data_IF_332156634293
#
_entry.id   IF_332156634293
#
_cell.length_a   1.000
_cell.length_b   1.000
_cell.length_c   1.000
_cell.angle_alpha   90.00
_cell.angle_beta   90.00
_cell.angle_gamma   90.00
#
_symmetry.space_group_name_H-M   'P 1'
#
loop_
_entity.id
_entity.type
_entity.pdbx_description
1 polymer ?
#
# COMPACT_ATOMS: atom_id res chain seq x y z
N UNK A 1 -17.71 -13.95 -5.18
CA UNK A 1 -18.00 -12.94 -3.73
C UNK A 1 -17.10 -11.48 -4.54
N UNK A 2 -17.95 -10.69 -4.20
CA UNK A 2 -17.15 -9.13 -4.55
C UNK A 2 -15.94 -8.88 -3.92
N UNK A 3 -14.86 -8.26 -4.22
CA UNK A 3 -13.73 -8.23 -2.87
C UNK A 3 -13.84 -7.30 -1.58
N UNK A 4 -13.74 -8.50 -0.82
CA UNK A 4 -14.34 -8.13 1.05
C UNK A 4 -13.07 -7.89 1.74
N UNK A 5 -12.94 -6.69 1.87
CA UNK A 5 -11.48 -5.94 2.48
C UNK A 5 -11.98 -5.20 3.62
N UNK A 6 -11.19 -4.57 4.91
CA UNK A 6 -11.19 -3.30 5.29
C UNK A 6 -9.98 -3.31 5.49
N UNK A 7 -8.97 -2.06 4.95
CA UNK A 7 -7.79 -1.60 5.34
C UNK A 7 -7.80 -0.24 6.29
N UNK A 8 -7.00 -0.74 7.11
CA UNK A 8 -7.04 0.47 7.80
C UNK A 8 -5.85 1.34 8.37
N UNK A 9 -5.11 1.23 7.26
CA UNK A 9 -3.59 2.01 6.91
C UNK A 9 -4.18 3.60 6.31
N UNK A 10 -5.42 3.81 6.26
CA UNK A 10 -5.54 5.23 5.94
C UNK A 10 -6.68 5.41 6.85
N UNK A 11 -7.46 6.95 6.91
CA UNK A 11 -8.04 7.45 7.93
C UNK A 11 -9.24 8.34 6.79
N UNK A 12 -10.50 7.83 6.22
CA UNK A 12 -10.79 6.64 6.65
C UNK A 12 -10.26 5.68 6.19
N UNK A 13 -10.70 4.37 6.95
CA UNK A 13 -10.29 2.69 6.02
C UNK A 13 -11.20 2.90 4.85
N UNK A 14 -10.37 1.99 3.88
CA UNK A 14 -10.55 1.85 3.04
C UNK A 14 -11.40 0.61 2.61
N UNK A 15 -12.56 0.59 2.21
CA UNK A 15 -13.40 -0.89 2.26
C UNK A 15 -13.79 -1.16 1.02
N UNK A 16 -14.32 -2.73 0.80
CA UNK A 16 -14.41 -3.07 -0.49
C UNK A 16 -16.45 -3.45 0.33
N UNK A 17 -16.73 -4.57 0.03
CA UNK A 17 -17.52 -5.41 0.37
C UNK A 17 -17.80 -5.42 1.71
N UNK A 18 -17.17 -4.71 2.67
CA UNK A 18 -17.78 -4.53 4.01
C UNK A 18 -18.16 -2.86 4.63
N UNK A 19 -18.83 -3.20 5.48
CA UNK A 19 -19.02 -1.65 6.53
C UNK A 19 -18.56 -2.25 7.73
N UNK A 20 -18.35 -1.13 8.06
CA UNK A 20 -17.47 -1.23 9.30
C UNK A 20 -18.83 -0.60 10.13
N UNK A 21 -19.34 -1.30 11.09
CA UNK A 21 -20.38 -1.23 12.00
C UNK A 21 -20.82 -0.79 13.88
N UNK A 22 -19.39 -1.42 14.28
CA UNK A 22 -19.19 -1.52 15.52
C UNK A 22 -17.40 -1.41 15.93
N UNK A 23 -17.53 -0.12 16.75
CA UNK A 23 -15.60 -0.08 16.61
C UNK A 23 -15.92 0.29 18.28
N UNK A 24 -15.31 -0.53 19.47
CA UNK A 24 -15.37 -0.40 20.70
C UNK A 24 -14.32 -0.41 21.45
N UNK A 25 -14.25 1.24 22.11
CA UNK A 25 -12.30 0.79 22.96
C UNK A 25 -11.44 0.93 22.08
N UNK A 26 -11.43 1.50 20.72
CA UNK A 26 -10.57 1.29 19.55
C UNK A 26 -10.33 2.75 19.36
N UNK A 27 -9.59 3.42 18.18
CA UNK A 27 -9.14 4.12 17.93
C UNK A 27 -8.12 3.55 16.67
N UNK A 28 -8.81 4.97 15.30
CA UNK A 28 -7.53 5.28 14.36
C UNK A 28 -6.15 5.56 14.70
N UNK A 29 -5.21 5.24 14.51
CA UNK A 29 -3.75 5.01 14.51
C UNK A 29 -3.22 5.61 13.42
N UNK A 30 -3.77 6.21 12.46
CA UNK A 30 -3.30 6.59 10.93
C UNK A 30 -2.92 5.29 9.97
N UNK A 31 -2.18 4.54 10.31
CA UNK A 31 -1.34 3.07 9.55
C UNK A 31 -2.44 1.92 9.83
N UNK A 32 -3.52 2.12 11.44
CA UNK A 32 -4.09 1.03 12.12
C UNK A 32 -5.12 1.08 12.58
N UNK A 33 -5.99 0.32 12.64
CA UNK A 33 -6.42 0.53 14.41
C UNK A 33 -6.32 -0.08 15.18
N UNK A 34 -6.07 0.83 16.04
CA UNK A 34 -5.44 0.10 17.64
C UNK A 34 -7.01 -0.09 18.53
N UNK A 35 -6.43 -1.47 18.97
CA UNK A 35 -7.80 -1.97 19.93
C UNK A 35 -7.13 -2.29 21.03
N UNK A 36 -7.63 -1.57 22.07
CA UNK A 36 -7.27 -1.65 23.68
C UNK A 36 -7.68 -3.09 24.63
N UNK A 37 -7.95 -2.91 25.47
CA UNK A 37 -8.50 -4.30 26.35
C UNK A 37 -9.59 -4.07 26.71
N UNK A 38 -10.28 -5.80 25.89
CA UNK A 38 -12.02 -5.55 25.69
C UNK A 38 -12.38 -4.89 24.80
N UNK A 39 -11.67 -3.81 23.53
CA UNK A 39 -12.00 -3.60 22.33
C UNK A 39 -12.41 -4.33 21.06
N UNK A 40 -13.05 -3.88 20.29
CA UNK A 40 -13.43 -4.73 19.78
C UNK A 40 -13.56 -4.05 17.80
N UNK A 41 -13.65 -4.47 16.88
CA UNK A 41 -14.13 -4.23 15.91
C UNK A 41 -14.67 -5.07 15.24
N UNK A 42 -15.89 -4.86 14.56
CA UNK A 42 -17.32 -5.40 13.77
C UNK A 42 -17.56 -5.08 12.55
N UNK A 43 -17.57 -5.95 11.37
CA UNK A 43 -17.44 -5.47 10.06
C UNK A 43 -18.98 -6.66 9.75
N UNK A 44 -19.26 -5.98 8.54
CA UNK A 44 -20.93 -6.44 7.77
C UNK A 44 -20.28 -6.84 6.43
N UNK A 45 -20.48 -8.12 5.92
CA UNK A 45 -20.19 -8.25 4.41
C UNK A 45 -21.11 -8.86 3.72
N UNK A 46 -21.27 -8.95 2.71
CA UNK A 46 -22.37 -9.95 1.67
C UNK A 46 -21.88 -11.14 1.12
N UNK A 47 -22.38 -12.01 1.61
CA UNK A 47 -21.73 -13.44 0.28
C UNK A 47 -23.16 -13.45 -0.02
N UNK A 48 -22.28 -13.66 -1.69
CA UNK A 48 -23.53 -14.73 -2.38
C UNK A 48 -23.85 -15.93 -2.31
N UNK A 49 -24.70 -16.48 -2.71
CA UNK A 49 -25.49 -17.96 -2.68
C UNK A 49 -23.94 -18.82 -1.90
N UNK A 50 -23.73 -19.28 -0.94
CA UNK A 50 -22.95 -19.63 -0.30
C UNK A 50 -22.57 -21.06 -1.12
N UNK A 51 -23.32 -22.19 -1.45
CA UNK A 51 -23.00 -23.02 -2.24
C UNK A 51 -21.91 -22.54 -3.50
N UNK A 52 -21.75 -21.67 -4.19
CA UNK A 52 -21.08 -20.71 -4.93
C UNK A 52 -19.91 -20.60 -4.11
N UNK A 53 -19.34 -20.28 -3.30
CA UNK A 53 -18.23 -19.18 -2.32
C UNK A 53 -17.62 -21.28 -1.79
N UNK A 54 -18.44 -21.76 -1.46
CA UNK A 54 -18.35 -23.14 -0.76
C UNK A 54 -17.59 -22.99 0.33
N UNK A 55 -15.66 -22.10 0.19
CA UNK A 55 -15.55 -21.91 1.55
C UNK A 55 -14.35 -20.50 1.04
N UNK A 56 -14.08 -19.86 2.40
CA UNK A 56 -13.40 -18.88 2.25
C UNK A 56 -12.65 -19.09 3.22
N UNK A 57 -11.65 -17.87 2.95
CA UNK A 57 -10.56 -17.53 4.18
C UNK A 57 -10.86 -16.39 4.53
N UNK A 58 -10.85 -15.90 6.13
CA UNK A 58 -10.32 -14.73 6.63
C UNK A 58 -9.22 -14.54 6.68
N UNK A 59 -8.18 -13.23 5.99
CA UNK A 59 -7.00 -13.27 6.77
C UNK A 59 -6.76 -11.38 7.14
N UNK A 60 -6.38 -11.76 8.11
CA UNK A 60 -5.68 -10.47 9.44
C UNK A 60 -4.19 -10.22 9.01
N UNK A 61 -3.73 -8.79 9.11
CA UNK A 61 -2.50 -8.67 9.13
C UNK A 61 -2.82 -7.93 10.64
N UNK A 62 -2.31 -8.47 11.82
CA UNK A 62 -2.22 -8.00 12.95
C UNK A 62 -0.77 -7.61 13.51
N UNK A 63 -0.50 -6.87 14.38
CA UNK A 63 0.27 -7.13 15.40
C UNK A 63 -0.07 -6.76 17.10
N UNK A 64 0.43 -7.13 17.99
CA UNK A 64 0.70 -6.88 19.17
C UNK A 64 1.53 -5.85 19.42
N UNK A 65 1.40 -4.58 20.13
CA UNK A 65 2.09 -3.76 20.54
C UNK A 65 2.74 -4.33 21.36
N UNK A 66 4.31 -3.88 21.35
CA UNK A 66 5.29 -3.75 22.77
C UNK A 66 4.47 -3.15 23.94
N UNK A 67 5.26 -4.11 25.01
CA UNK A 67 5.44 -3.08 26.53
C UNK A 67 6.63 -2.72 27.12
N UNK A 68 6.78 -1.72 25.96
CA UNK A 68 8.45 -1.00 26.57
C UNK A 68 9.05 -2.30 25.99
N UNK A 69 10.15 -2.88 26.84
CA UNK A 69 10.95 -3.74 26.54
C UNK A 69 10.74 -4.86 26.37
N UNK A 70 9.08 -5.62 26.78
CA UNK A 70 8.64 -7.34 26.56
C UNK A 70 7.83 -7.31 25.56
N UNK A 71 7.28 -8.27 25.33
CA UNK A 71 6.59 -8.55 24.42
C UNK A 71 5.22 -8.50 24.71
N UNK A 72 4.65 -7.80 23.84
CA UNK A 72 3.28 -7.84 24.43
C UNK A 72 2.41 -8.75 24.54
N UNK A 73 1.28 -8.20 25.28
CA UNK A 73 0.08 -9.83 25.53
C UNK A 73 -1.38 -8.94 25.32
N UNK A 74 -1.84 -9.20 24.07
CA UNK A 74 -3.64 -8.55 23.69
C UNK A 74 -3.80 -9.95 22.81
N UNK A 75 -4.26 -10.83 23.73
CA UNK A 75 -4.80 -11.90 23.04
C UNK A 75 -5.90 -11.68 21.85
N UNK A 76 -6.15 -12.50 20.25
CA UNK A 76 -7.31 -11.97 19.56
C UNK A 76 -7.88 -12.88 19.50
N UNK A 77 -9.18 -13.02 19.61
CA UNK A 77 -10.17 -13.99 19.25
C UNK A 77 -10.80 -13.11 18.06
N UNK A 78 -11.32 -13.99 17.40
CA UNK A 78 -12.25 -13.52 15.54
C UNK A 78 -13.00 -14.78 15.67
N UNK A 79 -14.51 -14.01 15.63
CA UNK A 79 -15.55 -14.77 15.49
C UNK A 79 -16.34 -14.24 13.85
N UNK A 80 -16.98 -15.20 13.35
CA UNK A 80 -17.64 -15.23 12.20
C UNK A 80 -19.36 -15.64 12.49
N UNK A 81 -20.07 -14.53 12.60
CA UNK A 81 -21.48 -14.75 12.86
C UNK A 81 -21.63 -15.43 14.35
N UNK A 82 -20.75 -15.46 15.13
CA UNK A 82 -20.74 -15.29 16.61
C UNK A 82 -19.60 -16.75 16.84
N UNK A 83 -19.30 -17.24 15.84
CA UNK A 83 -18.53 -18.90 15.84
C UNK A 83 -17.23 -18.36 16.04
N UNK A 84 -16.65 -18.68 16.67
CA UNK A 84 -14.86 -18.30 17.07
C UNK A 84 -14.34 -19.18 15.68
N UNK A 85 -13.47 -18.69 15.17
CA UNK A 85 -12.32 -19.01 14.11
C UNK A 85 -10.91 -18.97 14.81
N UNK A 86 -11.00 -17.85 15.59
CA UNK A 86 -9.57 -18.19 16.87
C UNK A 86 -10.09 -17.70 17.93
N UNK A 87 -9.90 -18.36 19.10
CA UNK A 87 -10.27 -18.23 20.60
C UNK A 87 -9.08 -17.43 21.44
N UNK A 88 -8.51 -16.50 21.50
CA UNK A 88 -7.55 -15.90 22.81
C UNK A 88 -6.08 -16.47 22.29
N UNK A 89 -5.64 -16.13 20.74
CA UNK A 89 -4.79 -16.12 19.68
C UNK A 89 -3.48 -15.37 20.57
N UNK A 90 -2.62 -15.90 20.58
CA UNK A 90 -1.43 -15.49 20.69
C UNK A 90 -0.77 -14.45 19.36
N UNK A 91 -0.37 -13.74 18.67
CA UNK A 91 -0.14 -12.97 17.73
C UNK A 91 1.57 -13.10 17.83
N UNK A 92 2.19 -14.37 17.15
CA UNK A 92 3.62 -14.41 16.84
C UNK A 92 4.51 -12.71 17.00
N UNK A 93 5.40 -13.12 17.99
CA UNK A 93 6.60 -11.66 17.72
C UNK A 93 6.45 -10.78 18.52
N UNK A 94 5.57 -10.42 19.31
CA UNK A 94 4.96 -9.51 20.41
C UNK A 94 5.13 -8.25 20.36
N UNK A 95 5.21 -7.33 18.90
CA UNK A 95 5.46 -6.29 19.00
C UNK A 95 6.81 -6.13 17.88
N UNK A 96 7.50 -6.97 17.55
CA UNK A 96 8.45 -6.66 16.32
C UNK A 96 7.91 -6.76 14.99
N UNK A 97 6.96 -7.54 13.82
CA UNK A 97 6.40 -7.33 12.98
C UNK A 97 4.88 -7.74 12.88
N UNK A 98 4.40 -6.92 12.08
CA UNK A 98 3.34 -7.32 11.65
C UNK A 98 2.87 -8.85 10.89
N UNK A 99 1.86 -9.92 11.57
CA UNK A 99 1.75 -10.81 11.08
C UNK A 99 0.72 -11.20 10.25
N UNK A 100 0.85 -11.69 8.99
CA UNK A 100 -0.62 -12.19 8.38
C UNK A 100 -1.41 -13.62 9.41
N UNK A 101 -2.03 -13.39 9.67
CA UNK A 101 -2.71 -14.79 10.20
C UNK A 101 -4.07 -14.87 9.37
N UNK A 102 -4.69 -16.11 8.98
CA UNK A 102 -5.05 -16.92 8.12
C UNK A 102 -6.02 -17.95 8.79
N UNK A 103 -7.17 -18.09 8.52
CA UNK A 103 -8.11 -18.65 8.86
C UNK A 103 -9.00 -19.31 7.81
N UNK A 104 -9.11 -20.72 7.91
CA UNK A 104 -10.66 -21.24 7.10
C UNK A 104 -11.71 -21.04 7.36
N UNK A 105 -12.55 -20.63 7.07
CA UNK A 105 -14.17 -20.35 7.09
C UNK A 105 -14.61 -21.41 6.24
N UNK A 106 -15.61 -22.91 6.79
CA UNK A 106 -16.37 -23.72 6.15
C UNK A 106 -17.81 -22.91 5.82
N UNK A 107 -17.93 -23.90 4.70
CA UNK A 107 -19.34 -23.26 4.35
C UNK A 107 -20.21 -23.44 4.92
N UNK A 108 -20.34 -24.19 5.99
CA UNK A 108 -21.50 -24.09 6.91
C UNK A 108 -21.32 -22.68 8.36
N UNK A 109 -20.64 -22.18 7.97
CA UNK A 109 -20.19 -21.36 8.79
C UNK A 109 -20.74 -19.74 8.57
N UNK A 110 -20.98 -20.08 6.44
CA UNK A 110 -21.20 -19.06 6.05
C UNK A 110 -22.71 -18.86 5.76
N UNK A 111 -23.66 -17.57 6.05
CA UNK A 111 -25.26 -17.87 5.43
C UNK A 111 -24.87 -16.41 3.93
N UNK A 112 -25.77 -16.92 3.29
CA UNK A 112 -26.49 -15.87 2.07
C UNK A 112 -27.10 -14.71 2.19
N UNK A 113 -26.30 -13.82 1.85
CA UNK A 113 -26.88 -12.43 2.23
C UNK A 113 -25.61 -11.92 3.17
N UNK A 114 -26.04 -11.25 4.73
CA UNK A 114 -25.20 -10.62 5.33
C UNK A 114 -24.85 -11.52 6.33
N UNK A 115 -23.36 -11.62 6.39
CA UNK A 115 -22.48 -12.17 7.35
C UNK A 115 -21.67 -10.79 8.67
N UNK A 116 -21.36 -11.04 9.75
CA UNK A 116 -20.84 -10.59 10.55
C UNK A 116 -19.33 -11.06 11.11
N UNK A 117 -18.53 -10.30 10.73
CA UNK A 117 -17.17 -10.85 11.42
C UNK A 117 -16.31 -9.65 12.41
N UNK A 118 -16.56 -10.34 14.13
CA UNK A 118 -15.82 -9.31 14.96
C UNK A 118 -14.76 -9.77 15.03
N UNK A 119 -13.89 -9.16 15.35
CA UNK A 119 -12.22 -9.17 16.03
C UNK A 119 -12.14 -8.59 17.30
N UNK A 120 -11.64 -9.19 18.13
CA UNK A 120 -11.69 -8.42 19.68
C UNK A 120 -10.35 -8.84 20.01
N UNK A 121 -10.09 -7.71 20.85
CA UNK A 121 -8.91 -8.22 21.67
C UNK A 121 -9.28 -8.14 23.72
N UNK A 122 -8.74 -9.61 24.31
CA UNK A 122 -8.99 -9.68 25.38
C UNK A 122 -8.77 -8.70 26.20
N UNK A 123 -9.67 -8.55 27.62
CA UNK A 123 -9.90 -7.86 28.55
C UNK A 123 -8.88 -7.68 29.55
N UNK A 124 -7.97 -9.13 29.30
CA UNK A 124 -6.78 -9.27 30.03
C UNK A 124 -5.51 -8.47 29.24
N UNK A 125 -5.51 -7.85 28.10
CA UNK A 125 -4.65 -7.02 27.40
C UNK A 125 -3.88 -6.40 28.03
N UNK A 126 -2.84 -6.51 27.85
CA UNK A 126 -1.80 -5.50 28.78
C UNK A 126 -1.30 -4.61 27.80
N UNK A 127 -1.38 -4.84 26.43
CA UNK A 127 -0.77 -3.93 25.26
C UNK A 127 -2.12 -4.27 23.84
N UNK A 128 -1.22 -3.15 23.04
CA UNK A 128 -2.90 -2.64 22.14
C UNK A 128 -2.42 -4.35 21.49
N UNK A 129 -3.85 -4.13 20.76
CA UNK A 129 -3.74 -5.08 19.16
C UNK A 129 -3.72 -4.20 18.48
N UNK A 130 -2.90 -4.09 16.83
CA UNK A 130 -3.09 -2.91 15.91
C UNK A 130 -3.45 -3.98 14.98
N UNK A 131 -4.87 -3.62 14.26
CA UNK A 131 -5.16 -4.64 13.14
C UNK A 131 -5.28 -3.74 12.19
N UNK A 132 -4.22 -4.28 10.99
CA UNK A 132 -3.89 -2.79 9.78
C UNK A 132 -5.10 -3.41 8.82
N UNK A 133 -5.16 -4.71 8.52
CA UNK A 133 -6.02 -5.09 7.44
C UNK A 133 -6.60 -6.40 7.60
N UNK A 134 -7.90 -6.48 7.27
CA UNK A 134 -8.69 -7.76 7.54
C UNK A 134 -9.01 -8.06 5.91
N UNK A 135 -9.10 -8.94 5.28
CA UNK A 135 -9.69 -9.55 3.77
C UNK A 135 -10.27 -10.78 3.57
N UNK A 136 -11.46 -11.18 2.66
CA UNK A 136 -12.26 -11.94 3.27
C UNK A 136 -12.59 -13.24 1.70
N UNK A 137 -11.66 -13.60 1.56
CA UNK A 137 -11.79 -14.37 -0.15
C UNK A 137 -12.25 -15.88 -0.31
N UNK A 138 -12.87 -16.43 -1.61
CA UNK A 138 -13.24 -17.20 -1.29
C UNK A 138 -12.11 -18.48 -1.79
N UNK A 139 -11.93 -19.50 -1.50
CA UNK A 139 -10.99 -20.61 -1.53
C UNK A 139 -10.38 -20.39 -2.72
N UNK A 140 -11.36 -20.82 -4.00
CA UNK A 140 -10.79 -20.88 -4.73
C UNK A 140 -10.09 -19.57 -5.94
N UNK A 141 -10.22 -18.54 -4.96
CA UNK A 141 -9.84 -17.15 -5.90
C UNK A 141 -8.86 -16.55 -5.04
N UNK A 142 -8.02 -17.16 -4.04
CA UNK A 142 -7.17 -16.43 -3.55
C UNK A 142 -6.36 -15.20 -3.54
N UNK A 143 -6.48 -14.45 -2.49
CA UNK A 143 -5.78 -12.69 -2.65
C UNK A 143 -6.63 -12.33 -3.52
N UNK A 144 -7.89 -12.31 -3.99
CA UNK A 144 -8.58 -11.46 -4.92
C UNK A 144 -8.77 -10.04 -4.58
N UNK A 145 -8.99 -10.02 -2.41
CA UNK A 145 -8.99 -8.76 -1.78
C UNK A 145 -7.73 -8.21 -1.95
N UNK A 146 -6.93 -8.81 -1.42
CA UNK A 146 -5.43 -8.25 -1.64
C UNK A 146 -4.88 -7.58 -3.18
N UNK A 147 -5.22 -7.94 -4.35
CA UNK A 147 -5.32 -7.33 -5.56
C UNK A 147 -6.20 -6.06 -5.59
N UNK A 148 -7.21 -6.59 -5.47
CA UNK A 148 -8.29 -5.15 -5.47
C UNK A 148 -7.76 -4.11 -4.82
N UNK A 149 -7.50 -4.26 -3.64
CA UNK A 149 -7.09 -3.27 -2.71
C UNK A 149 -5.47 -2.56 -3.28
N UNK A 150 -4.89 -3.34 -3.98
CA UNK A 150 -3.84 -3.15 -4.93
C UNK A 150 -4.09 -2.32 -5.97
N UNK A 151 -5.20 -2.65 -6.88
CA UNK A 151 -5.65 -2.42 -8.03
C UNK A 151 -6.57 -0.60 -8.02
N UNK A 152 -7.15 -0.83 -6.65
CA UNK A 152 -7.63 0.68 -6.03
C UNK A 152 -6.52 1.40 -5.71
N UNK A 153 -5.23 1.16 -4.88
CA UNK A 153 -4.19 1.97 -4.66
C UNK A 153 -3.22 3.01 -6.31
N UNK A 154 -3.63 1.82 -7.18
CA UNK A 154 -3.15 2.20 -8.46
C UNK A 154 -4.10 2.85 -9.44
N UNK A 155 -5.44 3.14 -8.95
CA UNK A 155 -6.42 3.88 -9.88
C UNK A 155 -5.97 5.47 -9.39
N UNK A 156 -5.82 5.75 -8.46
CA UNK A 156 -5.26 7.09 -8.27
C UNK A 156 -4.10 7.05 -7.87
N UNK A 157 -3.24 6.91 -9.09
CA UNK A 157 -1.39 6.47 -8.89
C UNK A 157 -0.55 8.22 -8.60
N UNK A 158 -1.21 9.06 -8.65
CA UNK A 158 -1.05 10.51 -8.29
C UNK A 158 -0.68 10.72 -7.02
N UNK A 159 0.16 11.01 -6.19
CA UNK A 159 0.58 10.71 -4.65
C UNK A 159 0.93 12.14 -4.18
N UNK A 160 -0.08 12.80 -4.06
CA UNK A 160 0.65 14.98 -2.93
C UNK A 160 0.93 14.45 -1.60
N UNK A 161 1.74 14.54 -1.38
CA UNK A 161 2.44 14.84 -0.11
C UNK A 161 2.92 16.11 0.68
N UNK A 162 2.37 16.70 1.75
CA UNK A 162 2.77 17.89 2.85
C UNK A 162 3.78 17.36 3.20
N UNK A 163 5.29 18.65 2.79
CA UNK A 163 6.39 18.64 3.55
C UNK A 163 6.77 19.51 4.25
N UNK A 164 8.13 19.91 4.70
CA UNK A 164 8.30 21.53 5.46
C UNK A 164 9.44 22.18 3.88
N UNK A 165 9.13 21.79 2.59
CA UNK A 165 9.26 22.52 1.51
C UNK A 165 8.35 22.57 0.56
N UNK A 166 7.44 22.36 0.83
CA UNK A 166 6.42 22.58 0.23
C UNK A 166 5.34 21.25 0.11
N UNK A 167 4.02 21.52 -1.17
CA UNK A 167 3.52 20.22 -1.79
C UNK A 167 4.94 19.56 -2.64
N UNK A 168 4.58 17.94 -2.63
CA UNK A 168 5.53 17.19 -3.64
C UNK A 168 4.58 16.42 -4.56
N UNK A 169 5.05 16.34 -5.78
CA UNK A 169 3.90 15.51 -6.73
C UNK A 169 4.44 14.25 -6.88
N UNK A 170 4.25 13.32 -6.77
CA UNK A 170 4.39 11.57 -7.43
C UNK A 170 3.68 11.08 -8.41
N UNK A 171 3.88 10.83 -9.74
CA UNK A 171 3.36 9.95 -10.16
C UNK A 171 4.86 9.54 -11.51
N UNK A 172 4.63 8.12 -11.60
CA UNK A 172 5.02 7.38 -12.07
C UNK A 172 4.76 6.17 -12.69
N UNK A 173 3.99 6.14 -13.90
CA UNK A 173 3.64 5.26 -14.53
C UNK A 173 3.71 4.56 -15.59
N UNK A 174 4.12 3.50 -16.04
CA UNK A 174 4.17 3.23 -16.99
C UNK A 174 3.24 1.70 -17.33
N UNK A 175 2.19 1.94 -17.14
CA UNK A 175 1.15 1.14 -17.41
C UNK A 175 1.16 -0.39 -16.91
N UNK A 176 1.65 -0.58 -15.57
CA UNK A 176 2.56 -1.82 -14.69
C UNK A 176 1.98 -2.16 -13.61
N UNK A 177 0.29 -1.43 -13.44
CA UNK A 177 -0.07 -1.63 -12.10
C UNK A 177 1.00 -1.77 -10.61
N UNK A 178 1.98 -1.14 -10.96
CA UNK A 178 2.44 -1.55 -9.57
C UNK A 178 2.82 -0.25 -8.64
N UNK A 179 2.77 -0.37 -7.63
CA UNK A 179 3.27 0.91 -6.42
C UNK A 179 4.81 1.25 -6.26
N UNK A 180 5.01 2.05 -6.37
CA UNK A 180 5.79 2.91 -5.39
C UNK A 180 6.47 2.71 -4.32
N UNK A 181 7.83 1.99 -4.07
CA UNK A 181 8.50 1.20 -2.72
C UNK A 181 9.76 2.88 -2.61
N UNK A 182 10.14 3.02 -3.58
CA UNK A 182 11.18 4.40 -3.90
C UNK A 182 11.33 5.01 -4.93
N UNK A 183 11.57 6.42 -4.56
CA UNK A 183 11.78 7.31 -5.86
C UNK A 183 13.05 8.46 -5.09
N UNK A 184 13.95 8.47 -6.34
CA UNK A 184 14.66 9.15 -5.99
C UNK A 184 15.04 10.13 -7.05
N UNK A 185 15.25 11.60 -7.38
CA UNK A 185 15.21 12.72 -8.44
C UNK A 185 16.04 13.94 -8.14
N UNK A 186 16.59 14.34 -9.16
CA UNK A 186 16.98 15.40 -9.17
C UNK A 186 16.54 16.40 -9.82
N UNK A 187 16.73 17.86 -9.48
CA UNK A 187 15.66 19.24 -10.04
C UNK A 187 16.85 20.06 -10.61
N UNK A 188 16.28 20.82 -11.97
CA UNK A 188 17.12 22.09 -12.71
C UNK A 188 17.71 22.84 -11.78
N UNK A 189 17.40 23.29 -10.64
CA UNK A 189 18.43 24.23 -9.71
C UNK A 189 19.99 22.79 -9.12
N UNK A 190 20.08 21.85 -9.16
CA UNK A 190 20.69 20.77 -8.66
C UNK A 190 20.51 20.28 -7.21
N UNK A 191 19.01 20.62 -7.24
CA UNK A 191 18.73 19.75 -5.82
C UNK A 191 18.44 18.18 -5.84
N UNK A 192 18.58 17.55 -5.08
CA UNK A 192 18.46 16.05 -5.24
C UNK A 192 17.62 15.49 -4.00
N UNK A 193 17.48 14.41 -4.12
CA UNK A 193 15.93 13.93 -3.15
C UNK A 193 15.97 12.58 -3.28
N UNK A 194 15.83 11.71 -2.64
CA UNK A 194 15.57 10.41 -2.02
C UNK A 194 15.05 9.97 -0.61
N UNK A 195 13.51 9.06 -1.22
CA UNK A 195 12.47 9.21 -0.47
C UNK A 195 12.31 7.19 -0.62
N UNK A 196 11.99 6.82 0.93
CA UNK A 196 11.11 5.57 0.81
C UNK A 196 9.97 5.91 1.10
N UNK A 197 8.56 5.03 0.52
CA UNK A 197 7.61 5.05 1.12
C UNK A 197 7.30 3.79 2.33
N UNK A 198 6.31 4.72 3.06
CA UNK A 198 5.89 3.56 3.96
C UNK A 198 4.89 3.10 3.76
N UNK A 199 4.40 1.90 4.28
CA UNK A 199 3.43 0.78 3.52
C UNK A 199 2.19 1.53 3.27
N UNK A 200 1.59 0.90 1.86
CA UNK A 200 0.39 2.05 1.16
C UNK A 200 0.68 3.70 1.21
N UNK A 201 1.95 3.62 0.85
CA UNK A 201 2.73 5.25 0.67
C UNK A 201 1.84 6.18 1.23
N UNK A 202 1.19 6.11 2.75
CA UNK A 202 1.05 7.00 3.67
C UNK A 202 1.85 8.04 3.90
N UNK A 203 3.05 7.94 4.27
CA UNK A 203 3.84 8.86 4.10
C UNK A 203 5.21 8.47 3.23
N UNK A 204 6.00 9.51 3.65
CA UNK A 204 7.43 9.09 2.89
C UNK A 204 8.88 9.18 3.44
N UNK A 205 9.65 8.57 4.31
CA UNK A 205 11.02 9.15 4.66
C UNK A 205 12.25 8.92 3.80
N UNK A 206 13.41 9.99 3.94
CA UNK A 206 14.23 10.28 3.34
C UNK A 206 15.32 11.33 3.40
N UNK A 207 15.93 12.22 2.17
CA UNK A 207 16.55 13.11 2.60
C UNK A 207 16.56 14.01 1.34
N UNK A 208 16.90 15.57 1.60
CA UNK A 208 17.12 16.05 0.47
C UNK A 208 18.54 16.54 -0.05
N UNK A 209 18.95 17.09 -0.69
CA UNK A 209 20.25 18.35 -0.64
C UNK A 209 20.31 18.94 -1.94
N UNK A 210 20.59 20.36 -1.29
CA UNK A 210 20.79 21.50 -2.25
C UNK A 210 22.01 21.42 -2.70
N UNK A 211 22.68 21.76 -3.92
CA UNK A 211 24.10 21.76 -4.44
C UNK A 211 25.22 22.48 -3.15
N UNK A 212 26.08 22.11 -2.74
CA UNK A 212 27.41 22.27 -1.54
C UNK A 212 26.85 22.06 -0.37
N UNK A 213 25.90 21.81 0.11
CA UNK A 213 25.13 21.51 1.42
C UNK A 213 24.90 20.23 1.65
N UNK A 214 25.06 20.50 3.36
CA UNK A 214 24.79 18.88 3.85
C UNK A 214 23.56 18.60 3.40
N UNK A 215 23.23 17.32 2.91
CA UNK A 215 21.77 16.18 3.07
C UNK A 215 21.00 16.66 4.64
N UNK A 216 19.84 16.86 4.39
CA UNK A 216 18.79 16.92 5.29
C UNK A 216 18.18 16.04 5.43
N UNK A 217 17.31 15.68 6.43
CA UNK A 217 16.08 14.73 6.91
C UNK A 217 14.71 15.83 5.64
N UNK A 218 13.93 14.64 5.20
CA UNK A 218 13.07 15.12 4.21
C UNK A 218 12.09 14.10 4.36
N UNK A 219 11.16 14.48 5.30
CA UNK A 219 9.51 13.60 5.30
C UNK A 219 8.44 14.34 4.67
N UNK A 220 7.73 13.28 4.09
CA UNK A 220 6.14 14.08 3.68
C UNK A 220 5.13 12.81 4.07
N UNK A 221 3.47 13.35 4.36
CA UNK A 221 2.63 13.40 4.82
C UNK A 221 1.78 13.34 3.81
N UNK A 222 0.88 11.78 3.37
CA UNK A 222 -0.10 12.06 2.47
C UNK A 222 -0.72 13.55 2.39
N UNK A 223 -1.47 14.12 1.69
CA UNK A 223 -2.07 15.42 1.79
C UNK A 223 -3.65 14.65 0.63
N UNK A 224 -3.32 14.21 -0.42
CA UNK A 224 -4.00 13.58 -1.07
C UNK A 224 -3.66 12.62 -2.43
N UNK A 225 -4.47 11.68 -2.80
CA UNK A 225 -4.78 11.24 -3.91
C UNK A 225 -5.35 11.60 -5.38
N UNK A 226 -5.25 11.43 -6.75
CA UNK A 226 -5.56 11.41 -7.83
C UNK A 226 -5.37 10.48 -8.87
N UNK A 227 -6.53 10.94 -9.99
CA UNK A 227 -6.54 10.10 -10.69
C UNK A 227 -5.51 10.52 -11.97
N UNK A 228 -5.50 12.00 -12.02
CA UNK A 228 -4.67 12.70 -13.04
C UNK A 228 -3.75 13.54 -12.40
N UNK A 229 -2.64 14.22 -12.91
CA UNK A 229 -1.89 15.09 -12.38
C UNK A 229 -1.61 16.48 -14.06
N UNK A 230 -1.95 17.24 -13.69
CA UNK A 230 -1.95 18.27 -14.76
C UNK A 230 -0.41 18.44 -15.34
N UNK A 231 0.59 18.44 -14.40
CA UNK A 231 2.04 18.88 -14.76
C UNK A 231 2.60 17.38 -15.32
N UNK A 232 1.78 16.45 -15.73
CA UNK A 232 2.25 15.17 -16.12
C UNK A 232 2.60 15.11 -17.50
N UNK A 233 4.51 14.69 -17.57
CA UNK A 233 4.81 14.77 -18.88
C UNK A 233 4.64 13.26 -19.33
N UNK A 234 4.01 13.25 -20.70
CA UNK A 234 4.04 11.69 -21.15
C UNK A 234 5.12 12.08 -21.95
N UNK A 235 5.79 10.48 -22.06
CA UNK A 235 6.41 9.84 -23.27
C UNK A 235 6.03 8.89 -23.70
N UNK A 236 6.29 8.48 -25.24
CA UNK A 236 6.52 7.41 -26.21
C UNK A 236 7.65 6.83 -25.46
N UNK A 237 7.54 5.82 -25.46
CA UNK A 237 9.13 5.14 -24.62
C UNK A 237 9.37 3.50 -25.64
N UNK A 238 10.47 3.50 -25.30
CA UNK A 238 11.58 1.64 -26.16
C UNK A 238 12.15 1.45 -25.38
N UNK A 239 12.22 0.33 -25.41
CA UNK A 239 13.20 -0.67 -24.64
C UNK A 239 14.56 -1.16 -25.58
N UNK A 240 15.58 -1.75 -25.25
CA UNK A 240 16.67 -1.72 -25.83
C UNK A 240 16.93 -3.45 -25.65
N UNK A 241 16.91 -4.36 -26.48
CA UNK A 241 17.19 -5.72 -26.68
C UNK A 241 17.37 -6.25 -27.69
N UNK A 242 17.93 -7.13 -27.68
CA UNK A 242 18.08 -8.13 -29.29
C UNK A 242 18.82 -6.85 -30.28
N UNK A 243 19.47 -6.25 -29.46
CA UNK A 243 20.54 -5.32 -30.74
C UNK A 243 19.42 -4.34 -31.58
N UNK A 244 18.27 -4.45 -31.08
CA UNK A 244 17.11 -3.04 -31.36
C UNK A 244 16.54 -2.29 -30.41
N UNK A 245 15.96 -1.00 -30.54
CA UNK A 245 14.91 -0.46 -29.80
C UNK A 245 13.62 -1.01 -30.32
N UNK A 246 12.96 -1.60 -28.73
CA UNK A 246 11.31 -1.71 -29.52
C UNK A 246 10.36 -0.94 -28.49
N UNK A 247 8.99 -0.80 -29.33
CA UNK A 247 7.75 -0.19 -28.59
C UNK A 247 7.47 -0.46 -27.33
N UNK A 248 7.49 0.51 -26.50
CA UNK A 248 6.91 0.15 -25.50
C UNK A 248 5.88 0.45 -24.25
N UNK A 249 5.36 0.29 -23.46
CA UNK A 249 4.13 1.60 -22.76
C UNK A 249 4.68 2.51 -22.59
N UNK A 250 3.50 3.45 -22.44
CA UNK A 250 3.80 4.83 -22.44
C UNK A 250 4.68 5.13 -20.61
N UNK A 251 5.60 5.80 -20.63
CA UNK A 251 5.36 6.60 -19.36
C UNK A 251 5.22 8.10 -18.91
N UNK A 252 4.50 8.14 -17.82
CA UNK A 252 3.56 9.51 -17.11
C UNK A 252 4.70 9.56 -16.44
N UNK A 253 5.21 10.86 -16.23
CA UNK A 253 5.75 11.39 -14.98
C UNK A 253 5.40 12.92 -14.63
N UNK A 254 5.14 13.12 -13.24
CA UNK A 254 5.03 13.95 -12.51
C UNK A 254 5.52 14.18 -10.95
N UNK A 255 7.23 14.37 -11.27
CA UNK A 255 7.98 14.08 -9.72
C UNK A 255 8.49 15.32 -9.28
N UNK A 256 8.27 15.98 -7.92
CA UNK A 256 8.71 16.85 -7.59
C UNK A 256 8.12 17.70 -7.04
N UNK A 257 8.42 19.23 -6.15
CA UNK A 257 7.84 20.29 -5.98
C UNK A 257 7.46 21.33 -7.22
N UNK A 258 6.74 21.69 -7.20
CA UNK A 258 6.01 22.58 -8.28
C UNK A 258 6.65 24.28 -8.52
N UNK A 259 7.19 23.59 -10.11
CA UNK A 259 8.47 25.22 -10.49
C UNK A 259 10.08 24.68 -10.57
N UNK A 260 10.27 23.47 -10.11
CA UNK A 260 11.15 22.70 -10.61
C UNK A 260 11.24 21.57 -11.04
N UNK A 261 11.67 21.69 -12.47
CA UNK A 261 11.97 21.21 -13.61
C UNK A 261 12.84 19.56 -13.39
N UNK A 262 12.18 18.13 -13.43
CA UNK A 262 13.20 16.86 -13.14
C UNK A 262 14.34 17.06 -14.21
N UNK A 263 15.13 16.52 -14.32
CA UNK A 263 16.48 16.65 -14.82
C UNK A 263 16.43 14.85 -14.48
N UNK A 264 16.70 14.09 -13.46
CA UNK A 264 16.93 12.82 -13.48
C UNK A 264 16.31 12.13 -12.54
N UNK A 265 15.65 10.91 -12.76
CA UNK A 265 15.05 10.10 -12.03
C UNK A 265 15.55 8.56 -11.41
N UNK A 266 15.39 7.97 -10.42
CA UNK A 266 14.98 6.68 -10.59
C UNK A 266 13.93 6.16 -9.30
N UNK A 267 13.48 5.10 -10.30
CA UNK A 267 12.17 4.19 -9.00
C UNK A 267 12.45 2.81 -8.88
N UNK A 268 11.55 2.13 -7.71
CA UNK A 268 11.43 1.16 -7.75
C UNK A 268 10.07 0.89 -7.44
N UNK A 269 9.18 -0.24 -8.10
CA UNK A 269 8.13 -1.08 -7.50
C UNK A 269 8.35 -1.93 -6.18
N UNK A 270 7.14 -2.01 -5.40
CA UNK A 270 6.94 -3.04 -4.88
C UNK A 270 7.04 -4.30 -5.34
N UNK A 271 6.74 -4.92 -6.63
CA UNK A 271 7.14 -6.09 -7.06
C UNK A 271 8.57 -6.54 -7.59
N UNK A 272 9.70 -5.39 -7.47
CA UNK A 272 10.72 -5.30 -7.81
C UNK A 272 11.20 -4.75 -8.95
N UNK A 273 10.37 -4.42 -10.19
CA UNK A 273 10.62 -3.67 -11.14
C UNK A 273 11.59 -2.20 -10.84
N UNK A 274 12.26 -1.66 -11.43
CA UNK A 274 13.16 -0.48 -11.48
C UNK A 274 13.56 0.09 -12.61
N UNK A 275 13.71 1.71 -12.60
CA UNK A 275 14.47 2.07 -14.02
C UNK A 275 15.12 3.77 -13.25
N UNK A 276 15.91 4.13 -14.11
CA UNK A 276 16.65 5.33 -14.33
C UNK A 276 16.55 5.97 -15.32
N UNK A 277 16.34 7.43 -15.02
CA UNK A 277 16.70 8.13 -16.55
C UNK A 277 17.31 9.51 -16.54
N UNK A 278 17.37 9.78 -17.27
CA UNK A 278 17.82 11.84 -17.69
C UNK A 278 17.20 12.20 -18.28
N UNK A 279 16.75 13.00 -18.13
CA UNK A 279 15.69 13.83 -19.27
C UNK A 279 16.64 14.77 -19.29
N UNK A 280 16.55 15.01 -20.93
CA UNK A 280 16.70 16.32 -22.45
C UNK A 280 15.59 17.07 -23.14
N UNK A 281 15.89 17.93 -23.39
CA UNK A 281 14.73 18.41 -24.58
C UNK A 281 14.28 18.05 -25.32
N UNK A 282 14.61 16.47 -25.97
CA UNK A 282 14.45 15.75 -27.07
C UNK A 282 13.74 14.30 -26.33
N UNK A 283 13.53 14.08 -25.06
CA UNK A 283 13.01 12.83 -24.06
C UNK A 283 14.07 12.78 -23.08
N UNK A 284 14.42 11.56 -22.97
CA UNK A 284 14.54 10.41 -21.91
C UNK A 284 15.90 9.47 -22.39
N UNK A 285 16.85 9.19 -21.65
CA UNK A 285 17.94 8.31 -21.77
C UNK A 285 18.06 7.38 -20.40
N UNK A 286 18.01 6.47 -20.49
CA UNK A 286 18.03 5.68 -19.22
C UNK A 286 18.22 3.39 -19.05
N UNK A 287 17.95 3.19 -18.09
CA UNK A 287 17.68 1.92 -18.22
C UNK A 287 16.40 1.44 -17.36
N UNK A 288 16.29 0.37 -17.69
CA UNK A 288 14.94 -0.01 -17.00
C UNK A 288 15.41 -1.61 -16.25
N UNK A 289 14.22 -2.01 -15.51
CA UNK A 289 14.95 -3.79 -14.96
C UNK A 289 13.27 -4.13 -14.72
N UNK A 290 13.18 -5.39 -15.38
CA UNK A 290 11.97 -6.20 -14.38
C UNK A 290 12.29 -7.07 -13.41
N UNK A 291 12.01 -7.64 -12.59
CA UNK A 291 12.06 -8.18 -11.22
C UNK A 291 12.30 -9.76 -12.27
N UNK A 292 13.79 -10.63 -12.46
CA UNK A 292 14.26 -11.41 -12.67
C UNK A 292 15.00 -11.51 -13.88
N UNK A 293 15.32 -10.20 -14.30
CA UNK A 293 15.93 -9.53 -15.61
C UNK A 293 17.21 -9.11 -15.49
N UNK A 294 17.76 -8.90 -16.55
CA UNK A 294 19.00 -8.17 -16.65
C UNK A 294 18.27 -6.71 -17.08
N UNK A 295 19.47 -5.11 -16.37
CA UNK A 295 18.77 -4.30 -16.81
C UNK A 295 19.12 -3.88 -18.67
N UNK A 296 17.66 -3.53 -18.91
CA UNK A 296 17.75 -3.31 -20.73
C UNK A 296 17.64 -1.67 -20.61
N UNK A 297 18.19 -1.17 -22.16
CA UNK A 297 18.30 0.33 -22.28
C UNK A 297 16.72 1.03 -22.23
N UNK A 298 16.62 2.22 -22.04
CA UNK A 298 15.30 2.44 -21.68
C UNK A 298 15.41 4.04 -22.38
N UNK A 299 14.60 4.54 -23.30
CA UNK A 299 14.48 6.01 -23.63
C UNK A 299 12.83 6.09 -24.05
N UNK A 300 13.07 7.15 -24.09
CA UNK A 300 11.63 7.82 -24.21
C UNK A 300 11.67 9.06 -25.26
N UNK A 301 10.95 9.63 -26.01
CA UNK A 301 10.29 10.74 -26.69
C UNK A 301 9.31 11.46 -25.84
N UNK A 302 9.19 12.98 -25.88
CA UNK A 302 7.51 13.19 -25.77
C UNK A 302 6.29 12.79 -26.95
N UNK A 303 5.47 12.21 -25.70
CA UNK A 303 4.07 12.31 -26.48
C UNK A 303 3.33 13.19 -26.72
N UNK A 304 2.54 13.29 -28.23
CA UNK A 304 1.81 14.37 -28.61
C UNK A 304 0.92 14.15 -27.67
#
# INVERSE_FOLDING_TARGET
MEPTYADFGSEPPRTGNVTITGVERSSAAGDHLAIGAGGSVELEFDVPDPVVVREACVALRALTSMFSREPGYAPLTVRLNGRPLADRMRIPNGGGLPQRLVFAVPAEDLVAGRNTLRIDSGADARSMLWLYRVTIDPMHAHDQAGLALARQAVAEPVLRYATDAGEVTILIDRGEQALLDQVAWADASGAEYAITFEKQQAAFYGWWRQPGQRPREFRGRLAGRGSRAEQARRFTTEEGWGGGWHRSGDLLVAVGVPGHAVTRMSWRHGNGNNGTVAFADDGFLGTYQRTGEGPIGYRGRPGS
#
